data_IF_787812724344
#
_entry.id   IF_787812724344
#
_cell.length_a   1.000
_cell.length_b   1.000
_cell.length_c   1.000
_cell.angle_alpha   90.00
_cell.angle_beta   90.00
_cell.angle_gamma   90.00
#
_symmetry.space_group_name_H-M   'P 1'
#
loop_
_entity.id
_entity.type
_entity.pdbx_description
1 polymer ?
#
# COMPACT_ATOMS: atom_id res chain seq x y z
N UNK A 1 -3.07 65.40 12.77
CA UNK A 1 -2.93 63.79 13.24
C UNK A 1 -4.27 62.99 12.78
N UNK A 2 -3.97 63.77 11.00
CA UNK A 2 -4.76 61.81 10.68
C UNK A 2 -3.78 61.04 9.37
N UNK A 3 -2.55 61.04 9.42
CA UNK A 3 -1.75 60.42 8.93
C UNK A 3 -1.62 58.73 9.50
N UNK A 4 -1.37 59.04 10.86
CA UNK A 4 -0.91 58.04 11.71
C UNK A 4 -2.11 56.89 11.38
N UNK A 5 -3.15 56.80 11.13
CA UNK A 5 -4.32 56.02 10.79
C UNK A 5 -4.63 55.27 9.45
N UNK A 6 -4.12 55.76 9.04
CA UNK A 6 -3.90 55.84 7.47
C UNK A 6 -2.81 54.65 7.32
N UNK A 7 -1.49 55.03 7.78
CA UNK A 7 -0.38 54.12 7.43
C UNK A 7 -0.93 53.09 8.18
N UNK A 8 -1.39 53.20 9.80
CA UNK A 8 -2.08 51.58 10.62
C UNK A 8 -2.70 51.00 9.76
N UNK A 9 -3.72 51.68 8.66
CA UNK A 9 -4.40 50.40 7.83
C UNK A 9 -3.77 50.19 7.27
N UNK A 10 -3.25 50.74 5.87
CA UNK A 10 -2.32 50.03 5.14
C UNK A 10 -1.26 49.18 5.41
N UNK A 11 -0.42 49.14 6.62
CA UNK A 11 0.17 48.29 7.28
C UNK A 11 -0.53 46.79 7.79
N UNK A 12 -1.92 47.19 8.18
CA UNK A 12 -2.68 46.00 8.90
C UNK A 12 -2.96 45.63 7.58
N UNK A 13 -3.55 45.98 6.26
CA UNK A 13 -3.98 44.98 4.88
C UNK A 13 -2.96 44.08 4.55
N UNK A 14 -1.47 44.90 4.32
CA UNK A 14 -0.48 43.71 4.05
C UNK A 14 -0.39 42.97 4.89
N UNK A 15 -0.52 42.55 6.57
CA UNK A 15 -0.13 41.98 7.04
C UNK A 15 -1.17 41.16 7.11
N UNK A 16 -2.22 41.41 6.63
CA UNK A 16 -3.41 40.11 6.26
C UNK A 16 -3.24 39.52 4.97
N UNK A 17 -2.58 40.25 4.17
CA UNK A 17 -2.55 39.54 2.95
C UNK A 17 -1.28 38.49 3.24
N UNK A 18 -0.36 39.12 3.63
CA UNK A 18 0.74 38.20 4.11
C UNK A 18 0.46 37.17 4.68
N UNK A 19 -0.40 37.08 5.54
CA UNK A 19 -0.99 36.08 6.65
C UNK A 19 -2.01 35.18 5.83
N UNK A 20 -2.68 35.70 4.82
CA UNK A 20 -3.38 34.78 3.99
C UNK A 20 -2.80 34.16 3.02
N UNK A 21 -1.63 34.71 2.74
CA UNK A 21 -0.76 33.86 1.31
C UNK A 21 0.21 33.20 1.92
N UNK A 22 0.10 32.95 2.92
CA UNK A 22 0.97 31.72 4.34
C UNK A 22 0.21 30.24 4.78
N UNK A 23 -1.04 30.73 4.74
CA UNK A 23 -1.92 29.40 5.10
C UNK A 23 -2.46 28.83 3.70
N UNK A 24 -2.72 29.90 2.59
CA UNK A 24 -2.79 29.47 1.22
C UNK A 24 -1.67 28.15 0.94
N UNK A 25 -0.37 28.98 1.12
CA UNK A 25 0.68 27.92 0.64
C UNK A 25 0.95 26.31 1.72
N UNK A 26 0.43 26.92 3.30
CA UNK A 26 0.39 25.19 3.94
C UNK A 26 -0.84 24.93 3.80
N UNK A 27 -1.59 24.93 3.20
CA UNK A 27 -2.99 23.93 2.67
C UNK A 27 -2.86 23.69 1.48
N UNK A 28 -1.65 24.16 0.58
CA UNK A 28 -1.07 23.46 -0.97
C UNK A 28 -0.23 22.01 -0.08
N UNK A 29 0.83 22.48 0.43
CA UNK A 29 1.57 22.02 1.19
C UNK A 29 1.31 20.37 2.10
N UNK A 30 0.15 20.65 2.21
CA UNK A 30 -0.16 19.39 2.98
C UNK A 30 -1.00 18.93 2.11
N UNK A 31 -1.76 19.03 0.92
CA UNK A 31 -2.59 18.30 0.31
C UNK A 31 -1.59 17.42 -1.09
N UNK A 32 -0.52 18.34 -1.23
CA UNK A 32 0.83 17.58 -1.51
C UNK A 32 1.19 16.16 -0.63
N UNK A 33 1.49 16.87 0.39
CA UNK A 33 2.71 15.54 1.52
C UNK A 33 1.34 14.78 1.61
N UNK A 34 -0.39 14.96 1.85
CA UNK A 34 -0.93 13.61 2.13
C UNK A 34 -1.10 12.79 0.73
N UNK A 35 -1.04 13.24 -0.83
CA UNK A 35 -0.77 12.77 -1.91
C UNK A 35 0.44 11.77 -2.40
N UNK A 36 1.37 12.37 -1.44
CA UNK A 36 2.72 11.57 -1.54
C UNK A 36 2.60 10.61 -0.34
N UNK A 37 2.43 10.80 0.60
CA UNK A 37 2.06 9.52 1.65
C UNK A 37 0.86 8.71 0.69
N UNK A 38 -0.17 8.95 -0.05
CA UNK A 38 -0.83 7.99 -0.64
C UNK A 38 -0.04 7.14 -2.20
N UNK A 39 0.37 7.62 -2.56
CA UNK A 39 1.45 7.16 -3.65
C UNK A 39 2.61 6.15 -2.34
N UNK A 40 3.29 6.51 -1.52
CA UNK A 40 3.91 5.66 -0.43
C UNK A 40 3.25 4.42 0.19
N UNK A 41 1.85 4.64 0.59
CA UNK A 41 1.31 3.57 0.64
C UNK A 41 1.07 2.36 -0.48
N UNK A 42 0.69 2.92 -1.34
CA UNK A 42 0.83 1.92 -2.76
C UNK A 42 1.73 1.49 -2.86
N UNK A 43 2.67 2.38 -3.04
CA UNK A 43 3.61 1.82 -3.14
C UNK A 43 4.58 0.86 -2.71
N UNK A 44 4.33 0.88 -1.19
CA UNK A 44 4.81 -0.52 -0.24
C UNK A 44 3.99 -1.27 -0.07
N UNK A 45 2.69 -1.42 -0.36
CA UNK A 45 1.71 -2.62 -0.96
C UNK A 45 1.92 -3.31 -1.69
N UNK A 46 2.26 -2.67 -3.13
CA UNK A 46 2.91 -3.23 -4.38
C UNK A 46 4.21 -3.77 -4.23
N UNK A 47 5.41 -3.53 -3.26
CA UNK A 47 6.82 -3.72 -3.13
C UNK A 47 6.55 -5.28 -2.23
N UNK A 48 5.27 -5.21 -1.35
CA UNK A 48 5.10 -6.59 -0.37
C UNK A 48 4.56 -7.52 -1.11
N UNK A 49 3.27 -7.34 -1.62
CA UNK A 49 2.66 -8.00 -2.58
C UNK A 49 3.21 -8.80 -3.64
N UNK A 50 4.46 -8.29 -4.28
CA UNK A 50 4.89 -8.89 -5.48
C UNK A 50 5.79 -9.71 -4.37
N UNK A 51 7.00 -9.43 -3.55
CA UNK A 51 7.77 -9.91 -3.13
C UNK A 51 6.81 -11.13 -2.19
N UNK A 52 6.35 -11.20 -1.90
CA UNK A 52 5.25 -12.58 -1.62
C UNK A 52 5.04 -13.42 -2.69
N UNK A 53 5.25 -12.90 -3.85
CA UNK A 53 5.44 -14.33 -5.02
C UNK A 53 6.68 -14.92 -4.77
N UNK A 54 7.57 -14.37 -4.04
CA UNK A 54 9.17 -15.46 -3.67
C UNK A 54 8.68 -16.79 -2.51
N UNK A 55 7.66 -16.12 -1.87
CA UNK A 55 7.65 -17.23 -1.06
C UNK A 55 6.81 -18.87 -1.58
N UNK A 56 5.77 -17.86 -2.58
CA UNK A 56 4.74 -19.08 -3.09
C UNK A 56 5.38 -19.82 -4.43
N UNK A 57 6.43 -19.01 -5.45
CA UNK A 57 6.69 -20.24 -6.53
C UNK A 57 8.22 -19.77 -6.50
N UNK A 58 8.59 -20.82 -7.31
CA UNK A 58 9.87 -21.14 -8.01
C UNK A 58 10.49 -19.80 -8.65
N UNK A 59 12.23 -19.10 -8.56
CA UNK A 59 11.95 -17.81 -9.74
C UNK A 59 11.44 -17.46 -10.94
N UNK A 60 11.27 -18.72 -12.01
CA UNK A 60 11.19 -18.69 -12.87
C UNK A 60 9.50 -18.50 -13.35
N UNK A 61 9.01 -18.76 -12.33
CA UNK A 61 7.04 -17.84 -12.42
C UNK A 61 7.24 -17.01 -11.47
N UNK A 62 7.59 -16.95 -10.41
CA UNK A 62 8.13 -15.46 -9.80
C UNK A 62 7.62 -14.40 -10.38
N UNK A 63 8.57 -14.23 -11.00
CA UNK A 63 8.46 -12.89 -11.85
C UNK A 63 7.46 -12.51 -11.98
N UNK A 64 6.84 -13.00 -13.31
CA UNK A 64 5.15 -12.77 -13.56
C UNK A 64 4.36 -12.53 -12.19
N UNK A 65 4.66 -13.37 -11.79
CA UNK A 65 3.04 -13.27 -10.46
C UNK A 65 3.59 -11.85 -9.39
N UNK A 66 5.09 -11.69 -9.55
CA UNK A 66 5.22 -10.24 -8.64
C UNK A 66 4.88 -9.58 -9.55
N UNK A 67 5.11 -8.88 -10.97
CA UNK A 67 4.42 -7.71 -11.11
C UNK A 67 3.49 -8.04 -10.94
N UNK A 68 2.24 -9.13 -11.42
CA UNK A 68 0.72 -9.08 -11.44
C UNK A 68 0.58 -8.76 -10.05
N UNK A 69 0.88 -9.04 -9.04
CA UNK A 69 0.49 -8.77 -7.63
C UNK A 69 0.96 -7.83 -7.30
N UNK A 70 2.14 -6.81 -7.29
CA UNK A 70 2.61 -5.62 -7.15
C UNK A 70 1.88 -4.62 -8.12
N UNK A 71 1.55 -5.00 -9.60
CA UNK A 71 0.19 -4.15 -9.98
C UNK A 71 -0.84 -4.40 -9.43
N UNK A 72 -1.27 -5.15 -9.04
CA UNK A 72 -2.98 -5.26 -8.47
C UNK A 72 -3.14 -4.84 -7.52
N UNK A 73 -2.01 -4.93 -6.20
CA UNK A 73 -2.12 -3.76 -5.22
C UNK A 73 -1.86 -2.20 -5.33
N UNK A 74 -0.95 -2.42 -6.28
CA UNK A 74 -1.12 -0.57 -6.70
C UNK A 74 -2.05 -0.11 -7.15
N UNK A 75 -2.85 -0.95 -7.50
CA UNK A 75 -4.03 -0.04 -8.37
C UNK A 75 -5.50 -0.05 -7.49
N UNK A 76 -5.16 -0.88 -6.48
CA UNK A 76 -6.04 -1.00 -5.25
C UNK A 76 -6.36 0.43 -4.42
N UNK A 77 -4.98 0.72 -4.66
CA UNK A 77 -4.57 2.38 -4.06
C UNK A 77 -5.46 3.45 -4.44
N UNK A 78 -5.64 4.53 -4.29
CA UNK A 78 -6.54 6.07 -4.47
C UNK A 78 -4.87 7.17 -4.22
N UNK A 79 -4.78 8.09 -4.90
CA UNK A 79 -4.06 9.26 -4.58
C UNK A 79 -5.20 10.57 -4.56
N UNK A 80 -5.40 11.08 -3.99
CA UNK A 80 -6.55 12.08 -3.57
C UNK A 80 -7.54 11.69 -3.44
N UNK A 81 -7.85 10.45 -3.46
CA UNK A 81 -9.41 9.77 -4.22
C UNK A 81 -9.81 9.27 -5.92
N UNK A 82 -9.16 9.43 -6.57
CA UNK A 82 -8.82 8.88 -7.53
C UNK A 82 -7.80 7.56 -7.79
N UNK A 83 -8.46 6.57 -8.25
CA UNK A 83 -8.05 5.15 -8.34
C UNK A 83 -6.57 5.49 -9.24
N UNK A 84 -5.62 4.47 -8.76
CA UNK A 84 -4.08 4.55 -9.60
C UNK A 84 -4.43 3.93 -10.55
N UNK A 85 -3.77 4.09 -11.87
CA UNK A 85 -4.10 3.65 -12.85
C UNK A 85 -2.78 3.05 -13.03
N UNK A 86 -2.84 1.74 -14.42
CA UNK A 86 -1.62 0.89 -14.22
C UNK A 86 -0.41 1.29 -14.93
N UNK A 87 -0.79 2.62 -15.58
CA UNK A 87 0.34 3.61 -16.40
C UNK A 87 1.41 4.30 -15.33
N UNK A 88 0.68 4.24 -14.04
CA UNK A 88 0.91 5.14 -13.32
C UNK A 88 2.57 4.07 -12.18
N UNK A 89 1.87 2.81 -12.19
CA UNK A 89 2.75 1.90 -11.76
C UNK A 89 4.23 1.28 -12.09
N UNK A 90 5.09 1.45 -11.66
CA UNK A 90 6.65 0.75 -12.62
C UNK A 90 6.99 -0.59 -11.97
N UNK A 91 6.81 -1.62 -11.91
CA UNK A 91 7.62 -2.63 -11.13
C UNK A 91 8.41 -3.00 -11.42
N UNK A 92 9.72 -3.50 -10.92
CA UNK A 92 11.10 -4.08 -11.25
C UNK A 92 11.10 -5.24 -10.69
N UNK A 93 11.59 -6.22 -10.98
CA UNK A 93 11.75 -7.58 -10.45
C UNK A 93 13.56 -8.05 -10.35
N UNK A 94 14.04 -8.47 -9.30
CA UNK A 94 14.89 -8.80 -9.71
C UNK A 94 14.75 -10.53 -8.97
N UNK A 95 14.84 -11.55 -9.43
CA UNK A 95 14.78 -12.90 -9.15
C UNK A 95 15.49 -13.37 -8.44
N UNK A 96 17.44 -12.72 -9.11
CA UNK A 96 18.16 -13.48 -8.18
C UNK A 96 18.65 -13.55 -6.69
N UNK A 97 18.10 -11.49 -6.71
CA UNK A 97 18.04 -11.52 -4.99
C UNK A 97 16.45 -11.91 -4.46
N UNK A 98 15.10 -12.47 -4.87
CA UNK A 98 14.02 -12.43 -4.73
C UNK A 98 13.35 -10.84 -4.19
N UNK A 99 13.88 -9.70 -5.02
CA UNK A 99 13.57 -8.30 -4.39
C UNK A 99 12.64 -7.38 -5.63
N UNK A 100 11.48 -7.06 -4.87
CA UNK A 100 10.87 -6.16 -6.13
C UNK A 100 10.40 -4.30 -5.54
N UNK A 101 10.63 -4.00 -6.51
CA UNK A 101 10.84 -2.22 -6.37
C UNK A 101 9.66 -2.14 -7.33
N UNK A 102 8.83 -0.75 -6.53
CA UNK A 102 7.75 -0.69 -7.05
C UNK A 102 7.80 0.64 -6.57
N UNK A 103 7.26 1.25 -7.86
CA UNK A 103 7.23 3.20 -8.12
C UNK A 103 5.92 3.36 -8.94
N UNK A 104 5.04 4.25 -7.71
CA UNK A 104 3.94 4.76 -8.00
C UNK A 104 4.18 6.37 -8.30
N UNK A 105 3.63 6.80 -9.66
CA UNK A 105 3.99 8.13 -10.15
C UNK A 105 2.80 8.69 -10.74
N UNK A 106 2.20 9.55 -10.07
CA UNK A 106 0.75 10.66 -10.80
C UNK A 106 1.40 12.39 -10.97
N UNK A 107 0.85 12.17 -12.57
CA UNK A 107 1.46 13.50 -13.04
C UNK A 107 0.56 14.36 -12.76
N UNK A 108 0.52 15.55 -12.54
CA UNK A 108 -0.43 16.60 -13.07
C UNK A 108 -2.07 16.74 -11.60
N UNK A 109 -1.04 16.45 -10.60
CA UNK A 109 -2.36 16.68 -9.17
C UNK A 109 -2.13 17.88 -9.05
N UNK A 110 -3.07 18.66 -8.85
CA UNK A 110 -3.80 20.05 -8.97
C UNK A 110 -3.58 20.86 -7.52
N UNK A 111 -3.27 22.22 -7.88
CA UNK A 111 -3.03 22.50 -7.02
C UNK A 111 -3.76 23.55 -6.32
N UNK A 112 -4.64 24.11 -5.18
CA UNK A 112 -5.63 25.12 -5.18
C UNK A 112 -5.19 26.14 -5.28
N UNK A 113 -4.10 26.92 -4.68
CA UNK A 113 -3.55 28.32 -4.26
C UNK A 113 -2.44 28.42 -5.00
N UNK A 114 -1.57 27.68 -4.96
CA UNK A 114 -0.08 27.81 -5.89
C UNK A 114 -0.52 28.13 -7.43
N UNK A 115 -1.95 27.97 -8.38
CA UNK A 115 -2.21 28.30 -9.30
C UNK A 115 -2.09 29.49 -9.63
N UNK A 116 -2.69 30.39 -8.26
CA UNK A 116 -2.43 31.92 -8.34
C UNK A 116 -0.98 31.97 -8.64
N UNK A 117 -0.18 31.76 -8.31
CA UNK A 117 1.26 31.77 -8.98
C UNK A 117 1.91 31.51 -10.23
N UNK A 118 1.03 30.69 -10.99
CA UNK A 118 1.06 30.08 -11.98
C UNK A 118 1.51 28.69 -12.00
N UNK A 119 1.60 28.04 -10.79
CA UNK A 119 1.51 26.38 -10.96
C UNK A 119 0.46 25.89 -10.55
N UNK A 120 -0.17 25.07 -11.83
CA UNK A 120 -1.70 24.65 -11.71
C UNK A 120 -1.53 23.32 -11.16
N UNK A 121 -0.57 22.24 -11.24
CA UNK A 121 -0.08 21.07 -11.13
C UNK A 121 1.03 20.61 -10.42
N UNK A 122 1.37 20.11 -9.54
CA UNK A 122 2.60 19.40 -9.24
C UNK A 122 2.91 17.72 -9.50
N UNK A 123 3.91 17.26 -9.95
CA UNK A 123 3.87 15.84 -10.02
C UNK A 123 4.56 15.00 -8.76
N UNK A 124 3.21 13.94 -8.24
CA UNK A 124 4.16 13.17 -6.99
C UNK A 124 4.25 11.91 -7.41
N UNK A 125 5.33 11.46 -6.51
CA UNK A 125 6.05 9.99 -6.86
C UNK A 125 6.68 9.79 -5.42
N UNK A 126 6.17 7.97 -5.11
CA UNK A 126 6.90 7.51 -4.34
C UNK A 126 7.61 5.66 -4.68
N UNK A 127 8.02 5.64 -3.78
CA UNK A 127 8.76 4.20 -4.15
C UNK A 127 9.60 3.21 -3.30
N UNK A 128 9.50 2.02 -3.05
CA UNK A 128 9.57 1.38 -2.50
C UNK A 128 10.39 0.14 -3.14
N UNK A 129 10.90 -1.08 -1.84
CA UNK A 129 11.66 -1.68 -2.42
C UNK A 129 11.20 -2.80 -1.31
N UNK A 130 10.65 -4.31 -1.71
CA UNK A 130 11.05 -5.46 -0.56
C UNK A 130 11.47 -6.26 -1.26
N UNK A 131 11.72 -7.48 0.21
CA UNK A 131 12.57 -8.58 -0.16
C UNK A 131 11.82 -9.88 0.92
N UNK A 132 11.67 -11.05 -0.56
CA UNK A 132 11.40 -11.83 0.76
C UNK A 132 12.01 -13.20 0.28
N UNK A 133 12.54 -13.90 1.66
CA UNK A 133 12.53 -15.40 2.31
C UNK A 133 12.67 -15.95 3.33
N UNK A 134 12.91 -17.41 3.18
CA UNK A 134 13.08 -17.67 5.15
C UNK A 134 13.69 -17.26 5.73
N UNK A 135 13.09 -16.90 6.94
CA UNK A 135 13.77 -16.42 8.00
C UNK A 135 14.40 -17.75 9.21
N UNK A 136 16.31 -17.23 9.50
CA UNK A 136 16.70 -18.52 9.55
C UNK A 136 16.70 -17.72 11.02
N UNK A 137 17.34 -16.23 11.22
CA UNK A 137 16.96 -14.89 12.73
C UNK A 137 16.88 -14.37 12.24
N UNK A 138 15.92 -13.34 12.73
CA UNK A 138 16.02 -11.69 12.87
C UNK A 138 15.88 -11.20 14.14
N UNK A 139 16.85 -10.02 13.64
CA UNK A 139 16.89 -8.98 15.12
C UNK A 139 15.86 -7.60 14.13
N UNK A 140 15.65 -6.92 16.11
CA UNK A 140 14.67 -6.16 15.38
C UNK A 140 13.57 -6.24 14.39
N UNK A 141 13.26 -7.09 14.42
CA UNK A 141 11.67 -7.25 13.92
C UNK A 141 10.55 -6.84 14.03
N UNK A 142 10.28 -5.54 13.99
CA UNK A 142 8.60 -5.59 14.24
C UNK A 142 7.94 -6.39 14.39
N UNK A 143 7.15 -7.14 14.69
CA UNK A 143 5.85 -7.74 14.24
C UNK A 143 5.31 -7.17 13.82
N UNK A 144 4.66 -6.89 12.47
CA UNK A 144 3.39 -6.93 11.76
C UNK A 144 3.08 -8.84 11.29
N UNK A 145 2.20 -9.23 11.99
CA UNK A 145 1.38 -9.76 11.26
C UNK A 145 -0.16 -9.85 10.70
N UNK A 146 0.31 -10.18 9.61
CA UNK A 146 -1.25 -10.49 8.78
C UNK A 146 -1.98 -11.23 9.32
N UNK A 147 -3.10 -11.15 10.09
CA UNK A 147 -4.35 -12.24 10.59
C UNK A 147 -4.08 -12.86 10.03
N UNK A 148 -4.04 -14.34 9.66
CA UNK A 148 -4.45 -15.70 8.93
C UNK A 148 -5.83 -15.88 9.02
N UNK A 149 -6.33 -16.04 7.35
CA UNK A 149 -7.70 -16.50 6.74
C UNK A 149 -8.38 -17.72 7.49
N UNK A 150 -9.59 -17.18 7.47
CA UNK A 150 -10.06 -18.74 7.85
C UNK A 150 -11.09 -19.37 6.30
N UNK A 151 -11.34 -20.39 6.22
CA UNK A 151 -12.55 -20.90 5.06
C UNK A 151 -13.42 -20.41 5.12
N UNK A 152 -13.78 -19.30 4.45
CA UNK A 152 -15.54 -18.43 4.47
C UNK A 152 -15.86 -19.69 3.73
N UNK A 153 -16.90 -20.38 4.16
CA UNK A 153 -18.35 -20.89 3.36
C UNK A 153 -19.59 -20.37 2.47
N UNK A 154 -19.85 -19.26 3.21
CA UNK A 154 -21.20 -18.90 3.38
C UNK A 154 -21.02 -17.27 2.53
N UNK A 155 -19.92 -16.67 2.21
CA UNK A 155 -19.68 -15.19 2.00
C UNK A 155 -18.47 -15.06 1.02
N UNK A 156 -18.24 -16.29 0.22
CA UNK A 156 -17.56 -16.07 -0.89
C UNK A 156 -18.59 -16.60 -1.74
N UNK A 157 -19.02 -15.69 -2.84
CA UNK A 157 -20.32 -16.35 -3.44
C UNK A 157 -19.90 -16.60 -5.25
N UNK A 158 -18.69 -16.75 -5.24
CA UNK A 158 -18.00 -17.71 -6.12
C UNK A 158 -16.89 -18.49 -5.77
N UNK A 159 -16.37 -18.44 -4.90
CA UNK A 159 -15.68 -20.06 -4.89
C UNK A 159 -14.18 -19.45 -4.86
N UNK A 160 -14.40 -18.21 -5.15
CA UNK A 160 -12.67 -17.67 -5.95
C UNK A 160 -11.46 -17.00 -4.98
N UNK A 161 -12.09 -17.03 -3.40
CA UNK A 161 -11.50 -17.13 -2.25
C UNK A 161 -10.31 -15.60 -2.06
N UNK A 162 -11.08 -14.76 -2.87
CA UNK A 162 -10.45 -13.38 -3.27
C UNK A 162 -12.03 -12.75 -2.67
N UNK A 163 -11.89 -12.16 -1.58
CA UNK A 163 -12.62 -10.84 -1.71
C UNK A 163 -13.23 -9.63 -2.77
N UNK A 164 -13.93 -10.03 -3.05
CA UNK A 164 -15.01 -9.53 -3.98
C UNK A 164 -16.19 -8.21 -3.67
N UNK A 165 -15.77 -7.11 -4.37
CA UNK A 165 -16.94 -6.25 -3.65
C UNK A 165 -18.63 -6.49 -3.65
N UNK A 166 -19.36 -6.17 -2.96
CA UNK A 166 -19.94 -6.68 -2.29
C UNK A 166 -20.43 -7.85 -1.30
N UNK A 167 -19.28 -8.82 -1.24
CA UNK A 167 -19.16 -9.42 0.13
C UNK A 167 -18.81 -9.42 1.33
N UNK A 168 -18.81 -9.93 2.28
CA UNK A 168 -18.52 -9.58 3.86
C UNK A 168 -18.13 -10.24 4.70
N UNK A 169 -17.17 -10.95 3.64
CA UNK A 169 -16.13 -11.87 4.83
C UNK A 169 -15.96 -11.48 6.57
N UNK A 170 -16.88 -12.49 7.02
CA UNK A 170 -16.81 -12.18 9.04
C UNK A 170 -17.07 -13.70 8.87
N UNK A 171 -16.19 -14.23 10.12
CA UNK A 171 -15.68 -15.24 10.80
C UNK A 171 -16.95 -15.89 11.38
N UNK A 172 -17.83 -16.80 10.98
CA UNK A 172 -18.94 -17.50 11.61
C UNK A 172 -19.12 -19.08 11.39
N UNK A 173 -18.46 -19.47 12.72
CA UNK A 173 -18.32 -20.54 12.71
C UNK A 173 -19.42 -21.62 12.81
N UNK A 174 -20.42 -21.18 13.34
CA UNK A 174 -21.88 -21.34 13.46
C UNK A 174 -22.08 -21.64 11.96
N UNK A 175 -22.15 -21.06 11.31
CA UNK A 175 -22.47 -21.08 9.26
C UNK A 175 -21.33 -21.89 8.81
N UNK A 176 -20.40 -22.49 8.79
CA UNK A 176 -19.43 -23.39 8.37
C UNK A 176 -17.93 -23.29 7.93
N UNK A 177 -17.95 -21.60 8.29
CA UNK A 177 -16.48 -21.30 8.63
C UNK A 177 -15.31 -22.08 9.36
N UNK A 178 -14.24 -22.38 8.33
CA UNK A 178 -13.38 -23.17 9.34
C UNK A 178 -11.99 -22.49 9.16
N UNK A 179 -11.43 -22.12 10.41
CA UNK A 179 -10.34 -22.14 10.36
C UNK A 179 -9.54 -23.33 10.85
N UNK A 180 -8.57 -22.88 10.24
CA UNK A 180 -7.45 -24.25 10.71
C UNK A 180 -6.16 -23.74 10.75
N UNK A 181 -5.33 -23.25 12.20
CA UNK A 181 -4.19 -22.64 11.96
C UNK A 181 -3.12 -23.99 11.83
N UNK A 182 -2.15 -23.12 10.68
CA UNK A 182 -0.72 -24.07 10.49
C UNK A 182 -0.14 -24.95 11.76
N UNK A 183 -0.01 -25.94 11.13
CA UNK A 183 1.12 -27.00 12.00
C UNK A 183 2.21 -27.31 11.78
N UNK A 184 2.52 -26.83 10.99
CA UNK A 184 3.53 -26.50 10.43
C UNK A 184 4.47 -27.99 9.86
N UNK A 185 6.02 -27.59 9.38
CA UNK A 185 6.58 -29.06 9.01
C UNK A 185 6.78 -30.06 10.07
N UNK A 186 6.54 -29.94 11.35
CA UNK A 186 7.18 -30.23 12.36
C UNK A 186 5.78 -30.89 13.34
N UNK A 187 4.52 -30.78 13.21
CA UNK A 187 3.68 -30.91 13.67
C UNK A 187 2.98 -30.31 15.06
N UNK A 188 4.04 -29.06 15.47
CA UNK A 188 4.09 -28.76 16.87
C UNK A 188 3.08 -28.00 16.97
N UNK A 189 2.61 -28.04 18.64
CA UNK A 189 1.50 -27.05 19.32
C UNK A 189 2.43 -25.70 19.34
N UNK A 190 3.48 -25.63 19.60
CA UNK A 190 4.42 -24.37 19.49
C UNK A 190 4.82 -23.29 18.69
N UNK A 191 4.45 -23.72 17.42
CA UNK A 191 4.50 -23.25 15.69
C UNK A 191 3.85 -21.92 15.95
N UNK A 192 4.70 -20.74 15.62
CA UNK A 192 4.13 -19.55 15.72
C UNK A 192 3.01 -19.02 14.72
N UNK A 193 2.36 -20.10 13.76
CA UNK A 193 1.13 -20.08 13.06
C UNK A 193 1.12 -18.76 11.64
N UNK A 194 2.05 -18.80 10.91
CA UNK A 194 2.43 -17.71 10.30
C UNK A 194 2.12 -18.26 8.68
N UNK A 195 0.80 -19.27 8.66
CA UNK A 195 0.37 -19.63 7.36
C UNK A 195 -0.63 -20.83 7.80
N UNK A 196 -1.90 -21.01 6.94
CA UNK A 196 -2.94 -21.98 7.38
C UNK A 196 -1.99 -23.65 6.57
N UNK A 197 -2.29 -24.26 6.70
CA UNK A 197 -2.68 -25.87 5.91
C UNK A 197 -3.51 -25.64 4.07
N UNK A 198 -4.00 -24.48 4.44
CA UNK A 198 -4.90 -24.08 3.15
C UNK A 198 -4.34 -23.08 2.38
N UNK A 199 -3.44 -22.03 2.75
CA UNK A 199 -2.81 -21.22 1.78
C UNK A 199 -1.55 -21.74 1.31
N UNK A 200 -0.76 -23.22 1.90
CA UNK A 200 0.04 -23.61 1.42
C UNK A 200 -0.47 -25.12 0.82
N UNK A 201 -1.63 -25.23 0.20
CA UNK A 201 -2.08 -25.93 -0.91
C UNK A 201 -1.07 -26.04 -2.13
N UNK A 202 -0.56 -25.59 -2.08
CA UNK A 202 0.88 -25.21 -3.52
C UNK A 202 2.05 -25.97 -2.72
N UNK A 203 1.53 -27.09 -2.28
CA UNK A 203 2.80 -28.43 -1.70
C UNK A 203 2.64 -28.56 -3.09
N UNK A 204 4.71 -28.18 -3.59
CA UNK A 204 5.07 -29.14 -5.08
C UNK A 204 5.60 -30.24 -3.77
N UNK A 205 6.12 -31.62 -4.45
CA UNK A 205 6.40 -32.84 -3.41
C UNK A 205 7.44 -32.37 -2.57
N UNK A 206 8.20 -31.16 -2.15
CA UNK A 206 9.48 -31.30 -2.08
C UNK A 206 9.60 -30.01 -0.40
N UNK A 207 8.44 -29.84 -0.02
CA UNK A 207 8.08 -29.51 1.73
C UNK A 207 9.38 -28.38 1.94
N UNK A 208 8.90 -27.52 1.32
CA UNK A 208 10.34 -26.58 1.89
C UNK A 208 9.27 -24.87 1.48
N UNK A 209 9.44 -24.33 2.68
CA UNK A 209 8.64 -23.24 3.11
C UNK A 209 10.00 -22.00 2.66
#
# INVERSE_FOLDING_TARGET
MSDERGSATVIVALSMTALIALLALGIDLGALFNARSEAQRAADAAALAGASAFLEYQQETARSVAVDRATTFATSNDIRGTPIAPEDVTVAVNVDSSTVRAVVRREGVPTWFARLFGIDAVDVGAEATAWAGAAGAAQCVKPFAVPDMWEETTDDLNGNRIWDEGERWRYDPESGDRYVPYSGPGGGADETGYGSDWRDGYTDGYGRT
#
